data_IF_767121513874
#
_entry.id   IF_767121513874
#
_cell.length_a   1.000
_cell.length_b   1.000
_cell.length_c   1.000
_cell.angle_alpha   90.00
_cell.angle_beta   90.00
_cell.angle_gamma   90.00
#
_symmetry.space_group_name_H-M   'P 1'
#
loop_
_entity.id
_entity.type
_entity.pdbx_description
1 polymer ?
#
# COMPACT_ATOMS: atom_id res chain seq x y z
N UNK A 1 -29.45 1.08 -15.05
CA UNK A 1 -28.75 1.30 -14.21
C UNK A 1 -27.35 0.69 -13.52
N UNK A 2 -28.47 -0.39 -12.77
CA UNK A 2 -27.66 -1.35 -11.89
C UNK A 2 -26.64 -2.42 -12.77
N UNK A 3 -26.73 -2.58 -13.75
CA UNK A 3 -25.72 -3.42 -14.77
C UNK A 3 -25.01 -2.81 -15.34
N UNK A 4 -25.09 -1.51 -16.21
CA UNK A 4 -23.84 -0.66 -16.49
C UNK A 4 -22.89 0.19 -15.34
N UNK A 5 -23.40 0.60 -14.47
CA UNK A 5 -22.95 1.36 -13.47
C UNK A 5 -21.79 -0.79 -12.77
N UNK A 6 -21.95 -1.38 -12.88
CA UNK A 6 -21.12 -2.39 -12.62
C UNK A 6 -19.96 -2.54 -13.46
N UNK A 7 -20.85 -2.76 -15.03
CA UNK A 7 -19.95 -3.06 -16.02
C UNK A 7 -19.11 -1.85 -16.09
N UNK A 8 -18.86 -1.04 -15.58
CA UNK A 8 -18.10 0.58 -15.56
C UNK A 8 -17.20 -0.24 -14.50
N UNK A 9 -17.49 -0.47 -13.54
CA UNK A 9 -16.99 -0.41 -12.24
C UNK A 9 -15.80 -1.86 -12.17
N UNK A 10 -16.22 -2.62 -12.94
CA UNK A 10 -15.50 -3.59 -13.85
C UNK A 10 -14.63 -3.65 -14.34
N UNK A 11 -14.46 -2.72 -15.05
CA UNK A 11 -13.33 -2.19 -16.25
C UNK A 11 -12.70 -1.30 -15.41
N UNK A 12 -12.90 -0.12 -14.88
CA UNK A 12 -12.04 0.49 -14.12
C UNK A 12 -11.13 -0.29 -13.26
N UNK A 13 -11.59 -1.05 -12.12
CA UNK A 13 -10.82 -1.65 -11.31
C UNK A 13 -9.97 -3.02 -12.10
N UNK A 14 -9.90 -3.62 -13.16
CA UNK A 14 -9.69 -4.48 -13.77
C UNK A 14 -8.45 -3.67 -14.34
N UNK A 15 -8.39 -2.05 -15.04
CA UNK A 15 -7.60 -1.72 -15.30
C UNK A 15 -6.43 -1.15 -14.34
N UNK A 16 -7.07 -0.92 -13.12
CA UNK A 16 -6.16 -0.77 -12.00
C UNK A 16 -5.19 -1.64 -11.18
N UNK A 17 -5.58 -2.84 -11.71
CA UNK A 17 -5.28 -4.12 -11.01
C UNK A 17 -4.02 -4.07 -12.13
N UNK A 18 -4.34 -3.76 -13.51
CA UNK A 18 -3.01 -4.08 -14.89
C UNK A 18 -2.48 -3.40 -14.85
N UNK A 19 -2.29 -2.16 -14.18
CA UNK A 19 -1.78 -1.05 -13.85
C UNK A 19 -0.41 -1.25 -12.80
N UNK A 20 -0.71 -2.26 -11.95
CA UNK A 20 0.31 -2.25 -10.63
C UNK A 20 0.38 -1.07 -9.63
N UNK A 21 0.03 0.05 -9.78
CA UNK A 21 0.06 0.74 -8.87
C UNK A 21 -0.09 0.98 -7.77
N UNK A 22 -1.16 0.31 -7.60
CA UNK A 22 -1.62 0.17 -6.05
C UNK A 22 -0.95 -0.81 -5.49
N UNK A 23 -0.19 -1.63 -5.76
CA UNK A 23 0.37 -2.80 -5.60
C UNK A 23 1.01 -2.51 -5.03
N UNK A 24 2.12 -1.69 -6.18
CA UNK A 24 3.38 -1.06 -5.75
C UNK A 24 4.08 -0.03 -4.63
N UNK A 25 2.79 0.80 -4.67
CA UNK A 25 2.52 2.03 -3.49
C UNK A 25 2.11 0.58 -2.08
N UNK A 26 1.56 -0.33 -2.03
CA UNK A 26 1.08 -1.08 -1.12
C UNK A 26 2.61 -1.78 -0.60
N UNK A 27 3.52 -2.09 -1.57
CA UNK A 27 4.31 -3.11 -1.51
C UNK A 27 5.81 -1.88 -0.74
N UNK A 28 5.89 -0.80 -1.25
CA UNK A 28 6.45 0.40 -0.69
C UNK A 28 6.07 0.64 0.84
N UNK A 29 4.86 1.00 0.67
CA UNK A 29 4.50 0.87 1.89
C UNK A 29 4.71 0.66 3.32
N UNK A 30 5.11 -1.41 3.20
CA UNK A 30 5.14 -2.09 3.63
C UNK A 30 6.41 -3.15 3.58
N UNK A 31 7.42 -1.78 2.97
CA UNK A 31 8.81 -2.88 2.50
C UNK A 31 9.91 -3.03 3.69
N UNK A 32 9.57 -2.12 4.75
CA UNK A 32 9.56 -2.10 6.04
C UNK A 32 10.24 -3.52 6.73
N UNK A 33 9.02 -4.16 6.50
CA UNK A 33 8.69 -6.08 6.93
C UNK A 33 9.86 -6.82 6.16
N UNK A 34 9.82 -6.41 4.69
CA UNK A 34 10.32 -7.53 3.98
C UNK A 34 11.77 -7.66 4.32
N UNK A 35 12.62 -6.81 5.42
CA UNK A 35 14.27 -6.97 5.75
C UNK A 35 14.44 -6.42 7.03
N UNK A 36 15.38 -6.91 7.83
CA UNK A 36 15.95 -6.16 9.35
C UNK A 36 14.83 -6.65 10.10
N UNK A 37 14.69 -5.64 10.83
CA UNK A 37 14.08 -6.01 12.04
C UNK A 37 12.35 -6.46 11.68
N UNK A 38 11.77 -6.07 10.70
CA UNK A 38 10.66 -5.95 10.03
C UNK A 38 10.15 -7.51 9.95
N UNK A 39 11.28 -7.77 9.11
CA UNK A 39 10.87 -9.25 8.92
C UNK A 39 11.16 -10.37 10.15
N UNK A 40 11.52 -10.14 10.95
CA UNK A 40 12.06 -10.52 12.42
C UNK A 40 10.67 -10.39 12.95
N UNK A 41 10.43 -9.58 13.31
CA UNK A 41 9.32 -9.06 13.72
C UNK A 41 7.86 -10.40 12.87
N UNK A 42 8.16 -10.45 11.71
CA UNK A 42 6.81 -10.84 10.48
C UNK A 42 7.16 -12.80 11.13
N UNK A 43 7.88 -13.23 10.97
CA UNK A 43 8.82 -14.88 11.30
C UNK A 43 8.25 -14.68 12.43
N UNK A 44 7.87 -14.30 13.42
CA UNK A 44 7.75 -14.41 15.19
C UNK A 44 9.29 -14.39 15.66
N UNK A 45 10.48 -14.02 15.58
CA UNK A 45 11.87 -13.96 16.10
C UNK A 45 12.32 -12.85 16.70
N UNK A 46 11.06 -11.50 16.76
CA UNK A 46 11.03 -10.64 17.49
C UNK A 46 11.17 -10.81 19.26
N UNK A 47 11.29 -10.28 19.51
CA UNK A 47 10.82 -10.39 21.46
C UNK A 47 11.08 -8.53 21.83
N UNK A 48 10.18 -8.69 22.65
CA UNK A 48 10.52 -7.34 23.94
C UNK A 48 11.92 -6.65 24.18
N UNK A 49 12.48 -7.66 24.43
CA UNK A 49 14.18 -6.94 24.68
C UNK A 49 14.73 -6.81 23.36
N UNK A 50 14.59 -8.04 22.32
CA UNK A 50 15.39 -7.57 21.07
C UNK A 50 15.02 -6.19 20.57
N UNK A 51 13.88 -5.88 20.44
CA UNK A 51 12.96 -4.21 20.48
C UNK A 51 13.59 -3.78 20.82
N UNK A 52 13.70 -3.37 22.32
CA UNK A 52 13.80 -2.33 23.14
C UNK A 52 15.58 -1.91 23.02
N UNK A 53 16.55 -3.39 22.33
CA UNK A 53 17.71 -3.01 22.31
C UNK A 53 17.78 -2.40 20.80
N UNK A 54 16.82 -2.66 19.71
CA UNK A 54 16.82 -2.59 18.31
C UNK A 54 16.42 -0.55 18.38
N UNK A 55 15.68 0.04 19.23
CA UNK A 55 15.27 1.52 19.50
C UNK A 55 15.88 2.22 20.15
N UNK A 56 16.32 1.69 21.70
CA UNK A 56 16.85 3.00 22.19
C UNK A 56 17.76 3.97 21.67
N UNK A 57 19.00 3.46 20.71
CA UNK A 57 19.68 4.49 20.44
C UNK A 57 19.29 4.96 19.15
N UNK A 58 18.04 4.59 18.34
CA UNK A 58 17.44 5.18 17.36
C UNK A 58 16.67 6.47 17.07
N UNK A 59 17.24 7.37 16.35
CA UNK A 59 16.07 8.03 16.17
C UNK A 59 14.95 7.31 16.13
N UNK A 60 13.50 8.41 16.45
CA UNK A 60 12.58 7.60 16.11
C UNK A 60 11.89 8.05 14.79
N UNK A 61 11.83 6.90 13.95
CA UNK A 61 11.44 6.77 12.32
C UNK A 61 10.19 8.07 12.55
N UNK A 62 10.33 8.93 11.54
CA UNK A 62 9.10 9.60 11.20
C UNK A 62 7.91 8.67 10.12
N UNK A 63 6.78 8.84 10.27
CA UNK A 63 5.97 8.25 9.01
C UNK A 63 6.18 8.38 7.80
N UNK A 64 6.14 7.15 6.93
CA UNK A 64 5.91 7.72 5.63
C UNK A 64 4.59 8.48 4.98
N UNK A 65 4.57 9.60 4.12
CA UNK A 65 3.14 9.96 3.90
C UNK A 65 2.62 9.13 3.51
N UNK A 66 1.20 9.34 3.43
CA UNK A 66 0.26 8.35 3.18
C UNK A 66 -0.71 8.49 1.13
N UNK A 67 0.37 9.37 1.01
CA UNK A 67 0.10 9.62 -0.52
C UNK A 67 -1.71 9.46 -0.59
N UNK A 68 -2.79 9.70 0.15
CA UNK A 68 -4.19 9.43 0.06
C UNK A 68 -4.43 10.90 -1.13
N UNK A 69 -4.27 12.01 -1.30
CA UNK A 69 -5.15 12.54 -2.64
C UNK A 69 -4.26 11.96 -3.94
N UNK A 70 -3.09 11.71 -3.82
CA UNK A 70 -2.58 10.44 -5.09
C UNK A 70 -3.60 9.31 -5.14
N UNK A 71 -3.46 8.54 -4.37
CA UNK A 71 -4.92 7.31 -4.27
C UNK A 71 -6.15 7.63 -5.02
N UNK A 72 -6.76 8.81 -4.56
CA UNK A 72 -8.01 9.23 -4.97
C UNK A 72 -8.37 9.75 -6.24
N UNK A 73 -7.01 9.58 -6.84
CA UNK A 73 -6.96 10.47 -7.92
C UNK A 73 -6.74 9.44 -8.97
N UNK A 74 -6.03 8.06 -8.55
CA UNK A 74 -5.81 7.13 -9.13
C UNK A 74 -7.30 6.40 -10.04
N UNK A 75 -8.08 6.65 -8.61
CA UNK A 75 -9.19 5.79 -9.08
C UNK A 75 -9.90 6.75 -9.91
N UNK A 76 -10.21 8.40 -9.67
CA UNK A 76 -11.24 8.76 -10.64
C UNK A 76 -10.72 9.10 -11.97
N UNK A 77 -9.24 8.93 -12.31
CA UNK A 77 -8.00 8.57 -13.63
C UNK A 77 -8.76 6.85 -13.88
N UNK A 78 -9.40 6.20 -13.25
CA UNK A 78 -9.28 4.95 -13.76
C UNK A 78 -10.72 5.02 -14.67
N UNK A 79 -11.59 5.63 -13.46
CA UNK A 79 -13.39 5.52 -13.74
C UNK A 79 -13.25 6.48 -15.28
N UNK A 80 -12.85 7.46 -15.59
CA UNK A 80 -12.71 8.57 -16.55
C UNK A 80 -12.37 7.80 -17.68
N UNK A 81 -11.08 6.90 -17.83
CA UNK A 81 -10.48 6.21 -18.71
C UNK A 81 -11.20 5.05 -18.90
N UNK A 82 -12.04 4.44 -18.31
CA UNK A 82 -13.28 3.27 -18.81
C UNK A 82 -14.36 3.40 -19.06
N UNK A 83 -14.71 5.21 -19.08
CA UNK A 83 -15.98 5.52 -19.56
C UNK A 83 -15.48 5.89 -20.83
N UNK A 84 -14.64 6.09 -21.59
CA UNK A 84 -14.21 6.43 -22.75
C UNK A 84 -14.24 5.20 -23.48
#
# INVERSE_FOLDING_TARGET
AGMDTFALGLKAAAKLLQEGTLEDLLKERYRSFDSGIGKEIEEGRASFKSLEEYIIDKESPLPEPSRQEYLERLVNWSIVSAGR
#
